data_IF_537614138585
#
_entry.id   IF_537614138585
#
_cell.length_a   1.000
_cell.length_b   1.000
_cell.length_c   1.000
_cell.angle_alpha   90.00
_cell.angle_beta   90.00
_cell.angle_gamma   90.00
#
_symmetry.space_group_name_H-M   'P 1'
#
loop_
_entity.id
_entity.type
_entity.pdbx_description
1 polymer ?
#
# COMPACT_ATOMS: atom_id res chain seq x y z
N UNK A 1 -13.77 -12.11 -51.92
CA UNK A 1 -13.39 -10.91 -51.10
C UNK A 1 -14.73 -10.30 -50.00
N UNK A 2 -14.37 -10.70 -48.90
CA UNK A 2 -14.06 -8.95 -48.32
C UNK A 2 -13.14 -9.28 -47.02
N UNK A 3 -11.88 -8.42 -46.86
CA UNK A 3 -11.49 -7.74 -45.71
C UNK A 3 -11.37 -8.43 -44.32
N UNK A 4 -9.90 -8.56 -44.26
CA UNK A 4 -9.51 -8.64 -42.95
C UNK A 4 -9.77 -7.57 -42.26
N UNK A 5 -10.26 -7.98 -41.09
CA UNK A 5 -10.02 -6.27 -39.53
C UNK A 5 -9.02 -7.49 -38.77
N UNK A 6 -8.46 -6.11 -38.09
CA UNK A 6 -7.29 -6.71 -37.19
C UNK A 6 -7.99 -6.45 -35.61
N UNK A 7 -8.66 -7.26 -34.98
CA UNK A 7 -8.48 -7.06 -33.72
C UNK A 7 -7.63 -7.53 -32.60
N UNK A 8 -6.84 -6.36 -32.28
CA UNK A 8 -5.92 -6.66 -30.92
C UNK A 8 -6.06 -7.64 -30.06
N UNK A 9 -4.69 -8.32 -30.33
CA UNK A 9 -4.30 -9.41 -29.44
C UNK A 9 -5.05 -9.28 -28.10
N UNK A 10 -5.35 -10.52 -28.01
CA UNK A 10 -5.83 -10.75 -26.85
C UNK A 10 -4.85 -11.34 -25.79
N UNK A 11 -3.93 -10.56 -25.13
CA UNK A 11 -2.94 -10.87 -24.77
C UNK A 11 -3.31 -11.42 -23.25
N UNK A 12 -3.72 -12.93 -22.91
CA UNK A 12 -3.77 -13.40 -21.90
C UNK A 12 -2.96 -12.62 -20.94
N UNK A 13 -3.53 -12.05 -19.35
CA UNK A 13 -2.83 -11.87 -18.61
C UNK A 13 -2.40 -13.55 -18.09
N UNK A 14 -0.68 -13.39 -18.67
CA UNK A 14 -0.29 -14.87 -18.02
C UNK A 14 0.21 -14.17 -16.20
N UNK A 15 -0.31 -14.84 -15.50
CA UNK A 15 0.17 -15.48 -14.09
C UNK A 15 1.24 -16.02 -14.62
N UNK A 16 2.45 -15.71 -14.12
CA UNK A 16 4.13 -16.82 -13.96
C UNK A 16 3.53 -17.54 -12.99
N UNK A 17 2.93 -18.61 -13.16
CA UNK A 17 3.43 -19.71 -12.17
C UNK A 17 4.40 -20.44 -13.44
N UNK A 18 5.12 -20.01 -13.44
CA UNK A 18 6.65 -20.83 -13.13
C UNK A 18 6.89 -21.12 -12.21
N UNK A 19 6.56 -22.40 -11.53
CA UNK A 19 6.91 -23.49 -10.49
C UNK A 19 8.39 -23.60 -10.69
N UNK A 20 8.86 -22.70 -9.50
CA UNK A 20 10.59 -22.64 -9.33
C UNK A 20 11.15 -23.64 -9.17
N UNK A 21 11.62 -23.77 -10.39
CA UNK A 21 12.18 -25.77 -10.49
C UNK A 21 13.80 -25.97 -9.44
N UNK A 22 13.84 -24.74 -8.71
CA UNK A 22 15.21 -25.00 -7.84
C UNK A 22 14.69 -25.29 -6.56
N UNK A 23 15.69 -26.38 -5.80
CA UNK A 23 15.15 -26.73 -4.58
C UNK A 23 15.28 -25.41 -3.78
N UNK A 24 14.77 -24.52 -3.08
CA UNK A 24 15.01 -23.56 -2.18
C UNK A 24 16.09 -23.86 -1.26
N UNK A 25 17.16 -23.61 -1.78
CA UNK A 25 18.27 -23.75 -0.08
C UNK A 25 17.95 -22.95 0.89
N UNK A 26 18.45 -23.05 1.81
CA UNK A 26 18.30 -21.81 2.85
C UNK A 26 18.98 -20.66 2.41
N UNK A 27 18.13 -19.42 2.29
CA UNK A 27 18.50 -18.31 2.12
C UNK A 27 17.52 -16.74 2.24
N UNK A 28 18.09 -15.54 2.13
CA UNK A 28 17.03 -14.65 2.30
C UNK A 28 17.08 -14.18 0.60
N UNK A 29 15.80 -14.10 0.63
CA UNK A 29 15.01 -12.82 -1.02
C UNK A 29 14.98 -11.92 -0.81
N UNK A 30 14.79 -10.93 -1.03
CA UNK A 30 14.36 -9.54 -1.48
C UNK A 30 13.45 -9.51 -2.84
N UNK A 31 12.47 -8.40 -2.22
CA UNK A 31 11.68 -8.34 -3.85
C UNK A 31 11.51 -6.30 -3.34
N UNK A 32 11.55 -5.93 -4.29
CA UNK A 32 11.09 -4.58 -4.49
C UNK A 32 10.50 -4.05 -5.67
N UNK A 33 9.54 -3.69 -5.32
CA UNK A 33 8.21 -3.39 -6.85
C UNK A 33 7.67 -1.53 -6.27
N UNK A 34 7.48 -1.14 -7.61
CA UNK A 34 7.10 0.10 -7.64
C UNK A 34 5.04 -0.53 -7.33
N UNK A 35 4.11 0.19 -6.45
CA UNK A 35 3.25 -0.21 -6.53
C UNK A 35 2.38 1.36 -6.51
N UNK A 36 1.05 1.50 -6.65
CA UNK A 36 0.61 2.57 -7.05
C UNK A 36 0.60 3.59 -6.19
N UNK A 37 0.63 3.16 -5.30
CA UNK A 37 0.99 3.91 -3.56
C UNK A 37 2.30 4.66 -3.25
N UNK A 38 2.86 4.20 -3.98
CA UNK A 38 4.64 4.00 -3.85
C UNK A 38 5.39 2.57 -3.85
N UNK A 39 6.52 2.55 -3.11
CA UNK A 39 7.40 1.30 -3.07
C UNK A 39 6.92 0.09 -2.04
N UNK A 40 6.86 -1.32 -2.75
CA UNK A 40 6.44 -2.50 -1.69
C UNK A 40 7.83 -3.02 -1.89
N UNK A 41 8.26 -3.06 -0.59
CA UNK A 41 9.63 -3.64 -0.30
C UNK A 41 8.95 -5.13 0.51
N UNK A 42 9.46 -6.21 0.24
CA UNK A 42 9.69 -7.53 0.93
C UNK A 42 10.51 -8.48 0.71
N UNK A 43 10.97 -9.14 2.42
CA UNK A 43 12.08 -10.23 2.40
C UNK A 43 11.68 -11.45 3.04
N UNK A 44 12.04 -12.34 2.33
CA UNK A 44 11.77 -13.68 2.86
C UNK A 44 13.30 -14.35 3.76
N UNK A 45 12.97 -14.82 4.67
CA UNK A 45 14.17 -16.16 5.07
C UNK A 45 13.35 -17.61 4.82
N UNK A 46 14.19 -18.34 4.26
CA UNK A 46 13.80 -19.78 4.01
C UNK A 46 14.53 -20.83 4.40
N UNK A 47 14.25 -21.63 4.56
CA UNK A 47 15.22 -22.64 5.23
C UNK A 47 15.49 -24.15 4.26
N UNK A 48 16.45 -24.75 4.23
CA UNK A 48 16.96 -26.05 3.32
C UNK A 48 15.65 -26.69 2.72
N UNK A 49 14.64 -26.60 3.02
CA UNK A 49 13.35 -27.30 2.44
C UNK A 49 12.24 -26.35 2.10
N UNK A 50 12.46 -24.75 1.92
CA UNK A 50 11.82 -23.70 1.16
C UNK A 50 10.90 -23.31 2.05
N UNK A 51 10.91 -23.34 3.26
CA UNK A 51 9.60 -22.89 4.31
C UNK A 51 10.16 -21.76 4.60
N UNK A 52 9.28 -20.80 4.50
CA UNK A 52 9.33 -19.56 5.16
C UNK A 52 9.74 -19.30 7.08
N UNK A 53 11.11 -19.12 7.30
CA UNK A 53 11.68 -18.60 8.64
C UNK A 53 11.35 -17.50 9.43
N UNK A 54 11.09 -16.46 7.75
CA UNK A 54 10.91 -14.97 8.48
C UNK A 54 9.99 -14.14 7.22
N UNK A 55 9.32 -13.46 7.47
CA UNK A 55 9.03 -12.33 6.80
C UNK A 55 8.67 -11.03 6.59
N UNK A 56 9.42 -10.70 6.13
CA UNK A 56 9.10 -8.41 6.45
C UNK A 56 8.49 -8.38 4.85
N UNK A 57 7.28 -7.61 5.68
CA UNK A 57 6.54 -6.64 4.25
C UNK A 57 6.37 -5.29 4.81
N UNK A 58 6.73 -4.52 3.71
CA UNK A 58 6.74 -2.85 4.10
C UNK A 58 6.35 -2.31 2.96
N UNK A 59 4.56 -2.42 3.16
CA UNK A 59 3.62 -1.99 2.34
C UNK A 59 3.83 -0.04 2.11
N UNK A 60 3.50 0.37 0.96
CA UNK A 60 3.21 1.34 0.53
C UNK A 60 3.07 2.37 1.62
N UNK A 61 1.75 2.11 1.79
CA UNK A 61 1.09 2.95 2.82
C UNK A 61 1.88 2.91 4.21
N UNK A 62 2.23 2.22 4.66
CA UNK A 62 2.68 2.05 5.83
C UNK A 62 3.83 2.99 6.25
N UNK A 63 4.95 3.43 4.91
CA UNK A 63 6.06 4.28 4.80
C UNK A 63 5.25 5.90 4.86
N UNK A 64 3.98 6.37 4.49
CA UNK A 64 3.58 7.29 3.95
C UNK A 64 2.95 7.66 5.30
N UNK A 65 2.64 6.88 6.46
CA UNK A 65 1.92 7.31 7.49
C UNK A 65 2.53 8.31 8.39
N UNK A 66 3.67 8.36 8.62
CA UNK A 66 4.53 10.00 8.57
C UNK A 66 3.74 10.94 8.48
N UNK A 67 4.06 10.73 6.80
CA UNK A 67 3.57 12.10 5.87
C UNK A 67 2.55 12.65 6.38
N UNK A 68 1.43 11.83 6.27
CA UNK A 68 -0.39 12.20 6.72
C UNK A 68 -0.05 12.94 8.43
N UNK A 69 0.53 11.83 8.93
CA UNK A 69 0.39 12.61 10.51
C UNK A 69 0.85 13.98 10.51
N UNK A 70 2.34 14.18 10.07
CA UNK A 70 2.80 15.55 9.90
C UNK A 70 1.92 16.28 8.85
N UNK A 71 1.46 15.70 8.15
CA UNK A 71 0.71 17.24 7.49
C UNK A 71 -0.84 17.25 8.56
N UNK A 72 -1.65 16.48 8.77
CA UNK A 72 -2.71 16.86 9.54
C UNK A 72 -2.14 17.46 10.68
N UNK A 73 -1.03 17.47 11.93
CA UNK A 73 -0.74 18.38 12.79
C UNK A 73 -0.24 19.91 12.24
N UNK A 74 0.20 19.97 10.49
CA UNK A 74 0.37 21.37 10.15
C UNK A 74 -1.30 21.97 9.60
N UNK A 75 -2.16 20.74 9.33
CA UNK A 75 -3.57 21.36 8.25
C UNK A 75 -4.38 21.83 9.94
N UNK A 76 -4.14 21.23 11.19
CA UNK A 76 -5.51 21.39 11.53
C UNK A 76 -5.53 22.64 12.61
N UNK A 77 -4.36 23.32 12.99
CA UNK A 77 -4.49 24.29 13.64
C UNK A 77 -5.15 25.92 13.20
N UNK A 78 -5.03 25.77 12.17
CA UNK A 78 -5.99 26.90 11.36
C UNK A 78 -7.57 26.70 11.35
N UNK A 79 -7.97 25.69 11.86
CA UNK A 79 -8.93 25.08 11.16
C UNK A 79 -9.99 24.26 12.75
N UNK A 80 -9.01 24.36 14.17
CA UNK A 80 -9.71 24.40 15.01
C UNK A 80 -11.26 24.84 15.87
N UNK A 81 -11.55 26.09 15.31
CA UNK A 81 -12.79 26.94 15.05
C UNK A 81 -14.04 26.20 14.59
N UNK A 82 -13.56 24.95 13.76
CA UNK A 82 -14.82 24.35 13.15
C UNK A 82 -15.36 23.42 14.20
N UNK A 83 -16.09 23.01 13.49
CA UNK A 83 -17.50 22.42 14.43
C UNK A 83 -16.52 20.64 13.99
N UNK A 84 -16.35 19.75 15.43
CA UNK A 84 -15.92 18.66 15.72
C UNK A 84 -15.93 17.79 14.13
N UNK A 85 -17.49 17.64 13.79
CA UNK A 85 -17.77 17.04 12.59
C UNK A 85 -17.21 17.65 10.99
N UNK A 86 -17.35 19.02 11.10
CA UNK A 86 -16.61 19.55 9.96
C UNK A 86 -14.75 19.16 10.16
N UNK A 87 -14.41 19.14 11.20
CA UNK A 87 -12.74 18.97 11.15
C UNK A 87 -12.35 17.93 10.87
N UNK A 88 -13.06 16.61 11.29
CA UNK A 88 -13.29 15.40 11.12
C UNK A 88 -13.32 15.24 9.74
N UNK A 89 -14.15 14.94 9.41
CA UNK A 89 -14.20 15.58 7.75
C UNK A 89 -12.94 15.76 7.07
N UNK A 90 -12.88 17.25 7.24
CA UNK A 90 -11.76 17.65 6.51
C UNK A 90 -10.33 17.23 6.79
N UNK A 91 -10.37 16.40 8.01
CA UNK A 91 -9.18 15.72 8.06
C UNK A 91 -8.86 14.21 7.29
N UNK A 92 -10.31 13.82 7.04
CA UNK A 92 -10.44 12.67 6.48
C UNK A 92 -9.87 12.84 4.78
N UNK A 93 -10.34 13.82 4.22
CA UNK A 93 -10.35 14.36 3.15
C UNK A 93 -8.39 14.28 2.93
N UNK A 94 -8.20 14.85 3.65
CA UNK A 94 -6.10 15.23 3.64
C UNK A 94 -5.94 14.03 3.62
N UNK A 95 -6.21 12.97 4.57
CA UNK A 95 -5.98 11.62 4.33
C UNK A 95 -6.45 10.54 3.07
N UNK A 96 -7.28 10.98 2.58
CA UNK A 96 -7.81 10.14 1.40
C UNK A 96 -6.81 10.60 0.25
N UNK A 97 -6.56 11.99 -0.09
CA UNK A 97 -5.59 12.41 -0.61
C UNK A 97 -4.21 11.28 -1.07
N UNK A 98 -3.47 10.70 0.08
CA UNK A 98 -2.51 9.68 -0.03
C UNK A 98 -3.00 8.24 -0.17
N UNK A 99 -4.30 7.91 -1.13
CA UNK A 99 -4.93 7.21 -0.93
C UNK A 99 -4.61 5.71 -0.77
N UNK A 100 -4.63 5.76 1.23
CA UNK A 100 -4.37 4.70 1.69
C UNK A 100 -5.23 3.65 1.61
N UNK A 101 -4.79 2.39 0.88
CA UNK A 101 -5.40 1.22 0.70
C UNK A 101 -6.03 0.84 2.00
N UNK A 102 -7.18 0.36 2.04
CA UNK A 102 -8.19 -0.28 2.97
C UNK A 102 -7.87 -1.12 4.17
N UNK A 103 -7.48 -2.24 3.20
CA UNK A 103 -6.89 -3.35 3.95
C UNK A 103 -5.35 -3.00 4.73
N UNK A 104 -4.49 -2.04 4.39
CA UNK A 104 -3.25 -1.20 5.09
C UNK A 104 -3.78 -0.34 5.52
N UNK A 105 -5.25 0.18 5.89
CA UNK A 105 -5.25 1.49 6.50
C UNK A 105 -6.54 1.15 7.31
N UNK A 106 -6.72 -0.11 7.60
CA UNK A 106 -8.28 -0.16 8.89
C UNK A 106 -8.21 0.66 9.65
N UNK A 107 -7.11 1.45 10.09
CA UNK A 107 -7.38 2.32 11.33
C UNK A 107 -8.33 3.95 10.50
N UNK A 108 -9.66 3.23 11.08
CA UNK A 108 -10.82 4.78 10.85
C UNK A 108 -9.83 5.77 11.75
N UNK A 109 -10.08 7.05 11.35
CA UNK A 109 -9.76 8.60 11.92
C UNK A 109 -10.33 8.20 13.26
N UNK A 110 -9.49 8.40 14.35
CA UNK A 110 -10.12 8.83 15.62
C UNK A 110 -9.92 9.93 16.24
N UNK A 111 -10.53 10.93 15.92
CA UNK A 111 -10.25 12.13 16.13
C UNK A 111 -10.54 12.41 17.58
N UNK A 112 -9.37 12.49 18.46
CA UNK A 112 -9.89 13.23 19.82
C UNK A 112 -9.33 14.60 19.92
N UNK A 113 -10.05 15.66 20.33
CA UNK A 113 -9.69 17.29 20.83
C UNK A 113 -10.17 17.38 21.87
N UNK A 114 -8.89 17.67 22.73
CA UNK A 114 -8.88 18.41 24.39
C UNK A 114 -8.78 19.55 23.97
N UNK A 115 -10.19 20.17 23.95
CA UNK A 115 -9.66 21.88 24.31
C UNK A 115 -10.16 22.39 25.66
N UNK A 116 -9.19 22.66 26.06
CA UNK A 116 -8.33 23.13 27.18
C UNK A 116 -9.09 24.92 27.65
#
# INVERSE_FOLDING_TARGET
>A
MPATKPCVSSVPMRCPTSQPSRRSGAGTGYGCTEALRGILYHRYRLDDSGVILDAKIVPPTSQNQKSIEDDLWRYMPERLNLPHAALTWQCEQAIRNYDPCISCATHSLKLKLDRL
#
